data_IF_646378222471
#
_entry.id   IF_646378222471
#
_cell.length_a   1.000
_cell.length_b   1.000
_cell.length_c   1.000
_cell.angle_alpha   90.00
_cell.angle_beta   90.00
_cell.angle_gamma   90.00
#
_symmetry.space_group_name_H-M   'P 1'
#
loop_
_entity.id
_entity.type
_entity.pdbx_description
1 polymer ?
#
# COMPACT_ATOMS: atom_id res chain seq x y z
N UNK A 1 -18.77 -25.42 -4.16
CA UNK A 1 -17.94 -25.35 -5.41
C UNK A 1 -17.79 -25.81 -6.61
N UNK A 2 -17.80 -25.89 -7.65
CA UNK A 2 -17.59 -26.33 -9.10
C UNK A 2 -15.92 -26.66 -8.82
N UNK A 3 -15.88 -27.51 -10.01
CA UNK A 3 -14.13 -28.13 -9.91
C UNK A 3 -13.15 -26.99 -10.39
N UNK A 4 -13.22 -26.45 -11.39
CA UNK A 4 -12.71 -24.85 -11.80
C UNK A 4 -12.39 -23.96 -10.79
N UNK A 5 -13.33 -23.77 -10.34
CA UNK A 5 -13.04 -22.64 -8.41
C UNK A 5 -12.13 -23.35 -7.60
N UNK A 6 -12.50 -24.86 -7.21
CA UNK A 6 -11.67 -25.68 -6.80
C UNK A 6 -9.89 -25.47 -7.53
N UNK A 7 -9.51 -26.16 -8.09
CA UNK A 7 -8.72 -25.64 -8.87
C UNK A 7 -7.98 -23.86 -9.11
N UNK A 8 -8.70 -23.22 -9.26
CA UNK A 8 -7.96 -21.63 -9.39
C UNK A 8 -7.47 -21.40 -8.12
N UNK A 9 -8.51 -22.32 -6.79
CA UNK A 9 -8.34 -21.25 -6.06
C UNK A 9 -7.04 -22.23 -5.05
N UNK A 10 -7.12 -23.16 -5.32
CA UNK A 10 -5.92 -24.39 -5.20
C UNK A 10 -4.66 -23.68 -5.68
N UNK A 11 -4.60 -23.21 -7.04
CA UNK A 11 -3.14 -22.55 -7.91
C UNK A 11 -3.22 -21.46 -6.99
N UNK A 12 -3.88 -20.26 -6.68
CA UNK A 12 -4.09 -19.27 -6.17
C UNK A 12 -2.66 -19.34 -5.01
N UNK A 13 -3.86 -20.38 -3.93
CA UNK A 13 -2.88 -20.44 -2.82
C UNK A 13 -1.36 -20.87 -3.06
N UNK A 14 -1.41 -22.04 -3.84
CA UNK A 14 -0.09 -22.08 -4.44
C UNK A 14 1.02 -20.90 -4.55
N UNK A 15 0.14 -19.90 -5.29
CA UNK A 15 0.82 -18.47 -5.80
C UNK A 15 1.57 -17.67 -4.52
N UNK A 16 1.19 -18.02 -3.42
CA UNK A 16 0.58 -17.64 -2.18
C UNK A 16 1.57 -18.10 -1.10
N UNK A 17 1.80 -19.50 -1.35
CA UNK A 17 2.59 -20.55 -0.27
C UNK A 17 3.97 -19.86 0.31
N UNK A 18 4.62 -19.28 -0.83
CA UNK A 18 6.13 -18.95 -0.03
C UNK A 18 6.19 -17.87 1.43
N UNK A 19 7.67 -18.37 2.56
CA UNK A 19 7.90 -17.72 3.36
C UNK A 19 7.80 -15.98 2.61
N UNK A 20 8.59 -16.02 1.31
CA UNK A 20 9.42 -14.98 0.75
C UNK A 20 7.91 -13.95 0.89
N UNK A 21 6.71 -14.34 0.50
CA UNK A 21 5.52 -13.69 -0.01
C UNK A 21 5.02 -13.27 1.31
N UNK A 22 4.83 -13.84 2.37
CA UNK A 22 4.59 -13.20 4.02
C UNK A 22 5.47 -12.73 4.06
N UNK A 23 6.75 -12.61 4.28
CA UNK A 23 7.86 -11.23 4.86
C UNK A 23 7.65 -10.04 3.65
N UNK A 24 7.54 -10.78 2.45
CA UNK A 24 7.53 -8.95 1.80
C UNK A 24 5.80 -8.15 2.27
N UNK A 25 5.12 -9.10 2.29
CA UNK A 25 3.75 -8.29 2.34
C UNK A 25 3.93 -7.83 3.99
N UNK A 26 4.34 -7.98 4.66
CA UNK A 26 4.88 -7.80 5.91
C UNK A 26 5.67 -6.60 6.10
N UNK A 27 6.63 -6.57 5.39
CA UNK A 27 7.84 -5.61 5.32
C UNK A 27 6.81 -4.32 4.22
N UNK A 28 6.70 -4.89 2.82
CA UNK A 28 5.63 -3.53 2.19
C UNK A 28 4.84 -2.61 3.11
N UNK A 29 3.48 -3.49 3.93
CA UNK A 29 3.05 -2.67 4.60
C UNK A 29 3.29 -2.10 6.23
N UNK A 30 4.39 -3.02 6.49
CA UNK A 30 4.96 -1.82 7.32
C UNK A 30 5.72 -0.61 6.96
N UNK A 31 6.55 -0.56 5.77
CA UNK A 31 6.80 0.12 5.13
C UNK A 31 6.12 1.46 4.34
N UNK A 32 4.76 1.16 4.25
CA UNK A 32 3.64 1.81 3.41
C UNK A 32 2.82 2.91 4.90
N UNK A 33 2.97 1.75 6.06
CA UNK A 33 2.14 2.64 7.14
C UNK A 33 3.11 3.64 7.47
N UNK A 34 4.42 3.42 7.68
CA UNK A 34 5.25 4.33 7.99
C UNK A 34 5.44 5.78 6.97
N UNK A 35 5.12 5.26 5.68
CA UNK A 35 4.88 5.96 5.01
C UNK A 35 3.86 7.25 4.55
N UNK A 36 2.86 6.78 5.27
CA UNK A 36 1.31 7.41 5.40
C UNK A 36 1.50 7.84 7.23
N UNK A 37 2.10 7.56 8.33
CA UNK A 37 2.50 8.16 8.64
C UNK A 37 3.06 9.11 8.53
N UNK A 38 4.43 9.47 8.12
CA UNK A 38 5.55 10.65 7.71
C UNK A 38 4.47 11.27 6.88
N UNK A 39 3.50 11.17 5.57
CA UNK A 39 2.87 12.05 4.88
C UNK A 39 1.76 13.01 5.80
N UNK A 40 1.51 12.67 7.60
CA UNK A 40 1.00 13.35 8.37
C UNK A 40 1.21 14.32 8.60
N UNK A 41 2.69 14.65 8.45
CA UNK A 41 3.71 15.61 8.96
C UNK A 41 3.16 17.01 7.81
N UNK A 42 3.00 16.99 6.78
CA UNK A 42 3.11 17.52 5.37
C UNK A 42 1.84 18.40 5.21
N UNK A 43 0.92 17.39 5.37
CA UNK A 43 -0.94 16.67 5.60
C UNK A 43 -1.17 17.82 6.66
N UNK A 44 -0.48 17.83 7.46
CA UNK A 44 -0.92 18.96 9.17
C UNK A 44 -0.66 20.55 8.71
N UNK A 45 0.21 20.57 7.83
CA UNK A 45 0.85 22.18 7.45
C UNK A 45 -0.10 22.31 6.65
N UNK A 46 -0.17 21.46 5.36
CA UNK A 46 -1.15 22.23 4.73
C UNK A 46 -3.00 22.19 5.18
N UNK A 47 -3.01 21.09 5.69
CA UNK A 47 -4.59 21.25 6.54
C UNK A 47 -4.53 22.89 7.10
N UNK A 48 -3.53 22.82 7.97
CA UNK A 48 -3.48 24.64 8.63
C UNK A 48 -3.44 25.59 7.90
N UNK A 49 -3.26 25.75 6.73
CA UNK A 49 -3.10 26.61 5.52
C UNK A 49 -4.64 26.78 4.81
N UNK A 50 -5.23 25.53 5.01
CA UNK A 50 -6.39 25.83 4.07
C UNK A 50 -7.35 26.11 5.29
N UNK A 51 -7.31 25.43 6.25
CA UNK A 51 -7.87 25.86 7.53
C UNK A 51 -7.88 28.00 7.58
N UNK A 52 -7.18 28.28 7.38
CA UNK A 52 -7.25 29.78 7.49
C UNK A 52 -8.57 30.50 6.83
N UNK A 53 -8.97 29.59 5.66
CA UNK A 53 -9.96 29.82 4.57
C UNK A 53 -11.55 28.64 4.62
N UNK A 54 -11.25 28.00 5.11
CA UNK A 54 -12.30 26.70 5.15
C UNK A 54 -12.69 26.92 6.79
N UNK A 55 -12.16 27.40 7.93
CA UNK A 55 -12.39 27.60 9.03
C UNK A 55 -12.10 26.58 9.65
N UNK A 56 -11.72 24.80 9.06
CA UNK A 56 -11.98 23.91 9.97
C UNK A 56 -10.84 23.12 9.18
N UNK A 57 -10.10 21.83 10.83
CA UNK A 57 -8.96 22.07 10.55
C UNK A 57 -9.76 20.13 10.26
N UNK A 58 -9.33 19.13 9.31
CA UNK A 58 -9.43 17.78 9.01
C UNK A 58 -8.74 16.66 9.60
N UNK A 59 -7.38 17.27 9.71
CA UNK A 59 -6.38 16.15 10.32
C UNK A 59 -5.42 16.52 11.11
N UNK A 60 -4.66 15.53 11.72
CA UNK A 60 -3.68 16.58 12.52
C UNK A 60 -2.48 14.89 12.72
N UNK A 61 -1.34 15.36 12.72
CA UNK A 61 -0.47 14.69 13.34
C UNK A 61 -0.35 14.07 14.84
N UNK A 62 -0.37 12.25 14.95
CA UNK A 62 -0.46 11.74 15.92
C UNK A 62 0.16 9.82 15.44
N UNK A 63 1.00 9.89 16.52
CA UNK A 63 1.35 8.06 16.50
C UNK A 63 0.32 7.51 17.45
N UNK A 64 -0.46 8.09 18.26
CA UNK A 64 -1.50 7.45 19.28
C UNK A 64 -2.17 6.63 18.56
N UNK A 65 -2.81 5.60 19.45
CA UNK A 65 -3.68 4.74 18.48
C UNK A 65 -2.84 3.37 18.18
N UNK A 66 -1.28 3.54 17.75
CA UNK A 66 -0.96 2.35 17.05
C UNK A 66 -0.35 1.48 17.93
N UNK A 67 -0.15 1.51 19.18
CA UNK A 67 0.47 0.36 20.04
C UNK A 67 -0.85 -0.23 20.65
N UNK A 68 -1.98 0.44 21.03
CA UNK A 68 -3.30 -0.49 21.42
C UNK A 68 -3.96 -1.17 19.87
N UNK A 69 -4.13 -0.52 19.12
CA UNK A 69 -4.38 -1.18 18.03
C UNK A 69 -3.53 -2.15 16.75
N UNK A 70 -2.60 -2.06 17.35
CA UNK A 70 -1.87 -3.08 17.09
C UNK A 70 -1.59 -4.46 17.97
N UNK A 71 -2.20 -3.97 19.02
CA UNK A 71 -2.01 -5.24 20.15
C UNK A 71 -3.69 -5.95 19.99
N UNK A 72 -4.67 -5.44 19.27
CA UNK A 72 -5.92 -5.24 19.11
C UNK A 72 -6.03 -6.33 18.25
N UNK A 73 -4.98 -5.62 16.87
CA UNK A 73 -5.32 -6.63 15.55
C UNK A 73 -4.46 -7.59 15.44
N UNK A 74 -3.20 -7.68 16.36
CA UNK A 74 -2.57 -9.34 16.95
C UNK A 74 -3.29 -10.50 17.30
N UNK A 75 -4.53 -9.91 18.40
CA UNK A 75 -5.34 -10.80 19.14
C UNK A 75 -6.28 -10.87 18.12
N UNK A 76 -7.18 -10.02 17.05
CA UNK A 76 -7.81 -10.29 15.60
C UNK A 76 -7.16 -11.18 15.20
N UNK A 77 -5.86 -10.81 15.01
CA UNK A 77 -5.32 -11.77 13.30
C UNK A 77 -4.85 -13.21 13.93
N UNK A 78 -5.20 -13.28 15.57
CA UNK A 78 -4.70 -14.66 15.34
C UNK A 78 -6.12 -15.54 15.84
N UNK A 79 -7.58 -14.80 16.29
CA UNK A 79 -8.59 -15.63 16.01
C UNK A 79 -9.08 -15.73 14.37
N UNK A 80 -8.28 -14.91 13.88
CA UNK A 80 -9.08 -15.10 11.80
C UNK A 80 -8.01 -16.06 11.63
N UNK A 81 -6.72 -16.23 12.04
CA UNK A 81 -5.59 -17.39 11.91
C UNK A 81 -7.10 -18.57 11.81
N UNK A 82 -7.24 -19.11 13.74
CA UNK A 82 -7.72 -19.94 14.32
C UNK A 82 -9.07 -20.26 13.26
N UNK A 83 -10.15 -19.29 13.03
CA UNK A 83 -11.42 -19.44 12.84
C UNK A 83 -11.57 -18.84 11.37
N UNK A 84 -10.73 -18.44 10.95
CA UNK A 84 -11.11 -17.50 9.24
C UNK A 84 -12.67 -17.15 9.66
N UNK A 85 -12.86 -16.19 10.55
CA UNK A 85 -13.79 -15.45 11.03
C UNK A 85 -13.32 -13.69 11.25
N UNK A 86 -13.34 -12.91 10.97
CA UNK A 86 -13.47 -11.43 11.02
C UNK A 86 -14.58 -10.87 10.95
N UNK A 87 -14.47 -9.57 11.73
CA UNK A 87 -15.71 -8.81 11.50
C UNK A 87 -15.40 -7.49 9.78
N UNK A 88 -14.49 -7.97 8.91
CA UNK A 88 -13.86 -7.20 8.13
C UNK A 88 -13.92 -7.93 6.93
N UNK A 89 -14.12 -7.93 5.85
CA UNK A 89 -13.66 -8.59 4.28
C UNK A 89 -12.12 -9.09 4.31
N UNK A 90 -11.43 -9.49 5.03
CA UNK A 90 -9.79 -9.75 4.68
C UNK A 90 -9.86 -10.45 3.88
N UNK A 91 -10.61 -11.30 3.11
CA UNK A 91 -10.50 -12.25 2.12
C UNK A 91 -10.63 -11.31 1.05
N UNK A 92 -10.80 -10.07 0.64
CA UNK A 92 -11.00 -9.32 -0.56
C UNK A 92 -9.55 -9.17 -0.84
N UNK A 93 -8.66 -9.43 0.14
CA UNK A 93 -7.62 -8.53 -0.35
C UNK A 93 -6.27 -9.50 -1.70
N UNK A 94 -7.28 -10.79 -1.46
CA UNK A 94 -6.38 -11.59 -2.39
C UNK A 94 -7.62 -12.60 -2.97
N UNK A 95 -8.55 -11.41 -2.96
CA UNK A 95 -9.88 -12.41 -4.18
C UNK A 95 -10.12 -13.04 -3.66
N UNK A 96 -10.08 -14.28 -2.50
CA UNK A 96 -10.45 -15.19 -2.23
C UNK A 96 -12.21 -15.49 -1.95
N UNK A 97 -12.06 -16.63 -2.69
CA UNK A 97 -13.62 -17.22 -2.78
C UNK A 97 -13.83 -18.41 -1.44
N UNK A 98 -14.45 -18.69 -0.94
CA UNK A 98 -14.90 -19.89 0.26
C UNK A 98 -14.91 -20.71 -0.87
N UNK A 99 -13.68 -21.63 -0.28
CA UNK A 99 -14.38 -23.38 -1.56
C UNK A 99 -14.37 -24.43 -0.84
N UNK A 100 -15.42 -25.07 -0.92
CA UNK A 100 -15.44 -26.27 -0.24
C UNK A 100 -14.37 -27.52 -0.83
N UNK A 101 -14.01 -28.39 -0.71
CA UNK A 101 -12.89 -29.00 -1.04
C UNK A 101 -13.78 -30.59 -1.46
N UNK A 102 -14.91 -30.62 -0.45
CA UNK A 102 -15.27 -32.14 -0.01
C UNK A 102 -14.53 -33.05 1.20
N UNK A 103 -15.31 -34.07 1.84
CA UNK A 103 -14.84 -34.74 2.59
C UNK A 103 -13.82 -35.85 2.42
N UNK A 104 -13.63 -35.67 1.50
CA UNK A 104 -12.28 -36.61 1.57
C UNK A 104 -10.69 -36.53 1.86
N UNK A 105 -10.23 -37.93 2.21
CA UNK A 105 -8.65 -36.65 2.61
C UNK A 105 -7.62 -36.28 1.76
N UNK A 106 -8.28 -36.51 0.59
CA UNK A 106 -7.72 -35.42 -0.31
C UNK A 106 -8.33 -33.74 0.15
N UNK A 107 -9.27 -33.96 -0.06
CA UNK A 107 -9.84 -32.77 -0.33
C UNK A 107 -10.08 -32.31 0.85
N UNK A 108 -9.74 -32.45 2.57
CA UNK A 108 -9.33 -32.16 3.38
C UNK A 108 -8.21 -31.50 3.74
N UNK A 109 -7.20 -32.36 3.09
CA UNK A 109 -5.96 -31.48 2.96
C UNK A 109 -5.60 -30.37 2.06
N UNK A 110 -6.14 -30.28 1.00
CA UNK A 110 -6.44 -28.98 0.06
C UNK A 110 -6.90 -27.77 0.35
N UNK A 111 -8.20 -28.27 1.16
CA UNK A 111 -9.37 -27.32 2.32
C UNK A 111 -8.12 -26.53 3.34
N UNK A 112 -7.35 -27.49 3.89
CA UNK A 112 -6.27 -26.84 5.36
C UNK A 112 -4.89 -26.34 4.67
N UNK A 113 -4.51 -26.72 3.53
CA UNK A 113 -3.15 -25.74 2.51
C UNK A 113 -4.08 -24.21 2.57
N UNK A 114 -5.62 -24.30 1.40
CA UNK A 114 -6.04 -23.06 1.43
C UNK A 114 -6.19 -22.47 2.04
N UNK A 115 -7.19 -22.57 3.20
CA UNK A 115 -7.36 -22.11 4.45
C UNK A 115 -6.24 -21.38 4.96
N UNK A 116 -5.31 -22.37 5.31
CA UNK A 116 -3.74 -22.00 6.19
C UNK A 116 -3.11 -20.75 5.52
N UNK A 117 -3.18 -20.89 3.64
CA UNK A 117 -1.99 -19.58 3.36
C UNK A 117 -2.87 -18.86 3.28
N UNK A 118 -4.26 -18.20 3.18
CA UNK A 118 -5.49 -17.16 2.95
C UNK A 118 -5.40 -16.76 4.49
N UNK A 119 -5.34 -17.20 5.53
CA UNK A 119 -6.05 -17.30 6.91
C UNK A 119 -4.51 -16.63 7.62
N UNK A 120 -3.19 -17.04 7.01
CA UNK A 120 -2.32 -16.58 7.87
C UNK A 120 -1.63 -15.09 6.98
N UNK A 121 -1.88 -14.90 5.83
CA UNK A 121 -1.80 -14.13 4.88
C UNK A 121 -2.51 -12.73 5.42
N UNK A 122 -3.89 -13.00 5.55
CA UNK A 122 -5.23 -12.07 6.43
C UNK A 122 -5.02 -11.67 7.85
N UNK A 123 -4.10 -12.90 8.48
CA UNK A 123 -3.86 -12.49 9.68
C UNK A 123 -2.81 -11.42 10.05
N UNK A 124 -1.39 -11.80 9.38
CA UNK A 124 -0.28 -10.67 9.18
C UNK A 124 -0.81 -8.79 8.88
N UNK A 125 -2.20 -8.88 7.66
CA UNK A 125 -2.09 -7.33 8.33
C UNK A 125 -3.79 -6.76 9.15
N UNK A 126 -3.93 -7.83 10.22
CA UNK A 126 -4.80 -7.21 11.21
C UNK A 126 -3.96 -6.05 12.00
N UNK A 127 -2.77 -6.01 12.23
CA UNK A 127 -2.32 -5.62 13.36
C UNK A 127 -1.83 -4.06 12.89
N UNK A 128 -1.54 -4.10 11.69
CA UNK A 128 -1.23 -3.07 10.71
C UNK A 128 -2.89 -2.24 10.61
N UNK A 129 -3.59 -2.55 10.29
CA UNK A 129 -5.17 -2.52 9.77
C UNK A 129 -5.90 -1.98 10.96
N UNK A 130 -5.64 -2.35 12.06
CA UNK A 130 -6.53 -1.92 13.46
C UNK A 130 -5.18 -0.40 14.11
N UNK A 131 -3.81 -0.82 14.05
CA UNK A 131 -3.05 0.36 13.79
C UNK A 131 -3.14 1.69 13.18
N UNK A 132 -3.26 1.47 12.04
CA UNK A 132 -3.57 2.34 10.95
C UNK A 132 -5.13 2.93 11.61
N UNK A 133 -6.36 2.21 11.53
CA UNK A 133 -7.69 2.68 12.34
C UNK A 133 -7.66 3.52 13.53
N UNK A 134 -6.87 3.18 14.37
CA UNK A 134 -6.93 3.79 15.72
C UNK A 134 -6.28 4.90 15.48
N UNK A 135 -5.16 5.26 15.08
CA UNK A 135 -4.57 6.49 14.68
C UNK A 135 -5.30 7.69 13.90
N UNK A 136 -6.19 7.18 12.65
CA UNK A 136 -7.19 7.73 12.04
C UNK A 136 -7.90 8.33 12.95
N UNK A 137 -8.74 7.49 13.64
CA UNK A 137 -9.59 8.40 15.02
C UNK A 137 -8.81 9.22 16.08
N UNK A 138 -7.85 9.01 16.37
CA UNK A 138 -7.33 9.93 17.35
C UNK A 138 -6.72 11.29 16.16
N UNK A 139 -6.03 10.82 15.20
CA UNK A 139 -5.86 11.51 14.29
C UNK A 139 -7.17 12.94 13.86
N UNK A 140 -8.22 12.78 13.48
CA UNK A 140 -9.59 13.38 13.07
C UNK A 140 -10.48 13.34 14.81
N UNK A 141 -9.96 12.82 16.26
CA UNK A 141 -10.09 13.31 17.27
C UNK A 141 -9.62 14.88 17.54
N UNK A 142 -8.06 14.81 17.09
CA UNK A 142 -7.20 16.09 17.74
C UNK A 142 -7.75 17.12 16.64
N UNK A 143 -7.79 16.63 15.30
CA UNK A 143 -8.64 17.78 14.83
C UNK A 143 -9.76 18.77 14.70
N UNK A 144 -10.62 17.62 15.43
CA UNK A 144 -12.25 18.56 15.80
C UNK A 144 -11.44 19.43 17.46
N UNK A 145 -10.88 18.92 17.87
CA UNK A 145 -10.44 19.20 19.25
C UNK A 145 -9.98 20.75 18.90
N UNK A 146 -8.73 20.66 18.42
CA UNK A 146 -8.31 22.11 17.58
C UNK A 146 -9.37 23.34 16.82
N UNK A 147 -10.16 22.15 16.38
CA UNK A 147 -11.30 23.28 15.50
C UNK A 147 -12.12 24.19 16.56
N UNK A 148 -12.78 23.04 17.84
CA UNK A 148 -13.11 23.58 19.36
C UNK A 148 -12.41 24.60 20.43
N UNK A 149 -10.71 24.65 19.61
CA UNK A 149 -9.75 25.05 20.58
C UNK A 149 -9.65 24.84 21.99
N UNK A 150 -9.86 23.23 21.97
CA UNK A 150 -9.74 23.15 23.29
C UNK A 150 -8.00 22.95 23.79
N UNK A 151 -7.94 22.92 24.73
CA UNK A 151 -6.68 22.66 25.50
C UNK A 151 -6.39 21.71 26.82
N UNK A 152 -5.19 21.40 26.65
CA UNK A 152 -4.45 20.89 27.92
C UNK A 152 -5.73 19.33 28.62
N UNK A 153 -5.97 19.58 29.81
CA UNK A 153 -7.18 18.11 30.19
C UNK A 153 -8.07 18.45 29.29
N UNK A 154 -8.74 19.16 28.82
CA UNK A 154 -9.94 19.45 28.39
C UNK A 154 -10.43 18.67 26.87
N UNK A 155 -8.87 19.01 26.25
CA UNK A 155 -8.91 18.67 24.90
C UNK A 155 -8.71 16.89 24.93
N UNK A 156 -7.91 16.74 25.96
CA UNK A 156 -7.36 15.46 26.44
C UNK A 156 -8.66 14.07 26.95
N UNK A 157 -9.58 14.96 27.39
CA UNK A 157 -11.16 14.04 27.77
C UNK A 157 -11.84 14.44 26.34
N UNK A 158 -11.85 15.26 25.78
CA UNK A 158 -12.59 15.34 24.54
C UNK A 158 -11.85 14.45 23.07
N UNK A 159 -10.59 14.34 22.96
CA UNK A 159 -9.95 13.38 22.47
C UNK A 159 -10.78 11.76 22.61
N UNK A 160 -10.24 11.39 24.18
CA UNK A 160 -10.20 10.31 24.54
C UNK A 160 -12.24 10.09 24.68
N UNK A 161 -13.53 11.03 24.61
CA UNK A 161 -14.68 11.01 24.55
C UNK A 161 -14.74 10.47 22.84
N UNK A 162 -14.25 11.06 22.26
CA UNK A 162 -14.46 10.62 20.64
C UNK A 162 -13.92 9.34 20.12
N UNK A 163 -12.13 8.86 20.80
CA UNK A 163 -12.05 7.65 20.60
C UNK A 163 -12.80 6.55 20.73
N UNK A 164 -13.66 6.34 22.43
CA UNK A 164 -14.69 5.50 22.41
C UNK A 164 -15.68 5.87 21.88
N UNK A 165 -16.52 6.84 21.66
CA UNK A 165 -17.48 6.76 20.71
C UNK A 165 -17.60 7.98 19.72
N UNK A 166 -16.55 7.19 18.37
CA UNK A 166 -16.70 7.69 16.69
C UNK A 166 -17.82 7.76 16.55
N UNK A 167 -17.77 9.16 15.56
CA UNK A 167 -18.97 9.78 14.61
C UNK A 167 -18.57 8.13 13.82
N UNK A 168 -19.74 7.79 12.66
CA UNK A 168 -19.87 7.55 11.70
C UNK A 168 -19.31 7.51 10.72
N UNK A 169 -18.38 9.13 10.16
CA UNK A 169 -17.97 9.23 9.26
C UNK A 169 -16.45 9.50 10.05
N UNK A 170 -16.03 9.45 11.42
CA UNK A 170 -14.99 8.92 11.53
C UNK A 170 -14.48 7.53 11.42
N UNK A 171 -15.79 6.95 11.51
CA UNK A 171 -15.39 5.00 11.61
C UNK A 171 -15.06 5.28 9.58
N UNK A 172 -15.75 5.91 9.19
CA UNK A 172 -15.84 5.69 7.63
C UNK A 172 -13.94 6.24 6.74
N UNK A 173 -13.93 7.25 7.63
CA UNK A 173 -12.25 7.84 7.39
C UNK A 173 -11.31 7.29 7.95
N UNK A 174 -11.74 6.59 9.05
CA UNK A 174 -10.45 5.42 9.68
C UNK A 174 -10.16 3.88 9.16
N UNK A 175 -11.66 3.57 8.43
CA UNK A 175 -12.03 2.30 7.24
C UNK A 175 -10.74 2.86 6.12
N UNK A 176 -10.84 3.82 5.61
CA UNK A 176 -10.38 4.40 3.94
C UNK A 176 -8.85 4.21 4.69
N UNK A 177 -8.50 5.01 5.27
CA UNK A 177 -6.98 4.92 5.78
C UNK A 177 -6.35 3.56 6.04
N UNK A 178 -7.42 2.80 7.44
CA UNK A 178 -6.66 1.51 7.35
C UNK A 178 -6.64 0.81 6.25
N UNK A 179 -7.45 0.67 5.62
CA UNK A 179 -7.35 -0.35 4.08
C UNK A 179 -6.61 0.14 3.41
N UNK A 180 -6.42 1.40 3.13
CA UNK A 180 -5.02 2.17 2.36
C UNK A 180 -3.26 1.54 2.78
N UNK A 181 -3.79 1.32 4.07
CA UNK A 181 -2.53 1.38 4.84
C UNK A 181 -1.53 -0.08 4.22
N UNK A 182 -3.10 -1.19 4.33
CA UNK A 182 -2.80 -2.83 4.01
C UNK A 182 -2.68 -2.96 3.05
N UNK A 183 -3.06 -2.04 1.23
CA UNK A 183 -3.51 -2.22 0.05
C UNK A 183 -4.67 -3.11 -0.04
N UNK A 184 -5.77 -2.94 0.84
CA UNK A 184 -7.21 -3.35 0.66
C UNK A 184 -8.26 -2.49 -0.38
N UNK A 185 -7.82 -1.40 -0.18
CA UNK A 185 -8.88 -0.24 -0.56
C UNK A 185 -8.76 -0.44 -1.71
N UNK A 186 -10.30 -0.29 -1.98
CA UNK A 186 -11.15 -0.16 -3.77
C UNK A 186 -10.50 0.39 -4.62
N UNK A 187 -10.09 0.71 -5.63
CA UNK A 187 -9.70 1.35 -6.53
C UNK A 187 -10.34 1.10 -8.37
N UNK A 188 -9.98 1.98 -9.32
CA UNK A 188 -10.96 1.44 -10.72
C UNK A 188 -9.72 0.76 -11.48
N UNK A 189 -8.10 0.35 -11.12
CA UNK A 189 -7.45 -0.64 -11.76
C UNK A 189 -8.03 -2.08 -11.37
N UNK A 190 -8.64 -1.98 -9.91
CA UNK A 190 -9.17 -2.88 -9.21
C UNK A 190 -10.25 -3.36 -9.88
N UNK A 191 -11.44 -2.20 -10.20
CA UNK A 191 -12.42 -2.57 -10.70
C UNK A 191 -12.30 -3.18 -12.11
N UNK A 192 -11.81 -2.71 -13.10
CA UNK A 192 -11.31 -2.85 -14.18
C UNK A 192 -10.61 -4.45 -13.99
N UNK A 193 -9.97 -4.83 -13.16
CA UNK A 193 -8.74 -6.31 -13.36
C UNK A 193 -10.47 -7.27 -12.72
N UNK A 194 -11.07 -6.62 -11.96
CA UNK A 194 -12.37 -7.42 -11.44
C UNK A 194 -13.44 -7.53 -12.48
N UNK A 195 -13.69 -7.34 -13.35
CA UNK A 195 -14.23 -6.85 -15.09
C UNK A 195 -13.72 -8.14 -15.72
N UNK A 196 -12.48 -8.47 -15.89
CA UNK A 196 -11.57 -8.98 -16.39
C UNK A 196 -11.85 -10.45 -16.03
N UNK A 197 -11.61 -11.06 -14.52
CA UNK A 197 -11.82 -11.93 -13.73
C UNK A 197 -13.24 -12.57 -13.76
N UNK A 198 -14.20 -11.69 -14.31
CA UNK A 198 -15.26 -12.21 -14.63
C UNK A 198 -15.56 -12.94 -15.63
N UNK A 199 -14.90 -12.86 -16.51
CA UNK A 199 -14.60 -13.59 -18.27
C UNK A 199 -14.31 -15.03 -17.93
N UNK A 200 -14.57 -15.93 -18.63
CA UNK A 200 -14.06 -17.56 -18.41
C UNK A 200 -12.45 -17.63 -18.77
N UNK A 201 -12.11 -17.84 -17.78
CA UNK A 201 -10.13 -17.94 -17.79
C UNK A 201 -9.59 -16.54 -17.65
N UNK A 202 -10.29 -15.65 -17.47
CA UNK A 202 -10.17 -14.44 -16.44
C UNK A 202 -9.05 -13.98 -15.07
N UNK A 203 -9.87 -15.10 -14.19
CA UNK A 203 -8.80 -15.02 -12.70
C UNK A 203 -7.31 -16.16 -13.20
N UNK A 204 -7.06 -16.69 -14.07
CA UNK A 204 -5.97 -17.50 -14.63
C UNK A 204 -4.78 -16.48 -15.31
N UNK A 205 -5.71 -15.25 -15.83
CA UNK A 205 -5.07 -14.25 -16.46
C UNK A 205 -4.49 -13.24 -15.81
N UNK A 206 -5.27 -12.75 -14.75
CA UNK A 206 -5.55 -11.50 -13.53
C UNK A 206 -5.70 -12.58 -12.11
N UNK A 207 -4.91 -13.35 -11.39
CA UNK A 207 -5.43 -14.31 -10.36
C UNK A 207 -5.28 -13.49 -9.38
N UNK A 208 -4.85 -12.01 -8.93
CA UNK A 208 -4.85 -11.06 -8.06
C UNK A 208 -4.94 -9.33 -8.34
N UNK A 209 -6.02 -9.18 -8.52
CA UNK A 209 -6.45 -7.48 -8.72
C UNK A 209 -6.59 -6.87 -8.04
N UNK A 210 -7.30 -7.06 -6.66
CA UNK A 210 -7.09 -6.09 -5.69
C UNK A 210 -5.48 -4.98 -5.30
N UNK A 211 -4.93 -6.00 -4.64
CA UNK A 211 -3.65 -5.63 -4.00
C UNK A 211 -2.81 -5.11 -5.17
N UNK A 212 -2.53 -6.12 -6.08
CA UNK A 212 -1.39 -4.80 -7.21
C UNK A 212 -1.89 -3.80 -7.75
N UNK A 213 -3.32 -3.76 -7.70
CA UNK A 213 -4.10 -2.16 -8.23
C UNK A 213 -4.39 -1.53 -7.29
N UNK A 214 -3.92 -1.32 -5.91
CA UNK A 214 -3.72 -1.07 -4.38
C UNK A 214 -2.80 -0.18 -4.63
N UNK A 215 -1.37 -1.20 -4.79
CA UNK A 215 -0.37 -0.74 -4.93
C UNK A 215 -0.43 0.13 -6.01
N UNK A 216 -0.23 -0.27 -7.00
CA UNK A 216 -0.16 0.75 -7.93
C UNK A 216 -0.69 2.30 -8.03
N UNK A 217 -1.67 2.55 -7.57
CA UNK A 217 -2.65 3.42 -7.37
C UNK A 217 -1.93 4.22 -6.50
N UNK A 218 -1.08 3.74 -5.37
CA UNK A 218 -0.08 4.30 -4.25
C UNK A 218 0.84 5.06 -4.85
N UNK A 219 1.64 4.28 -5.69
CA UNK A 219 2.47 4.66 -6.37
C UNK A 219 2.10 5.95 -7.15
N UNK A 220 0.66 6.09 -7.46
CA UNK A 220 0.24 7.34 -8.11
C UNK A 220 -0.27 8.35 -7.53
N UNK A 221 -0.20 8.16 -6.02
CA UNK A 221 -0.79 8.64 -4.85
C UNK A 221 -0.32 9.93 -4.35
N UNK A 222 1.18 9.27 -4.76
CA UNK A 222 2.46 9.91 -4.42
C UNK A 222 3.20 10.49 -5.12
N UNK A 223 3.47 10.14 -6.27
CA UNK A 223 3.40 10.52 -7.62
C UNK A 223 3.00 12.27 -7.57
N UNK A 224 3.77 13.05 -8.27
CA UNK A 224 3.49 14.70 -8.70
C UNK A 224 1.93 14.59 -9.20
N UNK A 225 1.84 13.30 -10.22
CA UNK A 225 0.10 13.22 -11.10
C UNK A 225 -0.76 13.12 -10.02
N UNK A 226 -0.56 12.53 -8.42
CA UNK A 226 -1.67 11.96 -7.82
C UNK A 226 -2.67 13.36 -7.25
N UNK A 227 -2.27 14.41 -7.34
CA UNK A 227 -2.52 15.78 -6.54
C UNK A 227 -3.36 16.23 -7.93
N UNK A 228 -2.69 16.36 -8.81
CA UNK A 228 -3.89 16.42 -10.18
C UNK A 228 -4.55 15.77 -10.27
N UNK A 229 -4.24 14.17 -10.01
CA UNK A 229 -5.45 13.66 -10.31
C UNK A 229 -7.20 13.45 -9.50
N UNK A 230 -6.30 13.43 -8.21
CA UNK A 230 -7.55 14.04 -7.10
C UNK A 230 -8.04 15.86 -7.12
N UNK A 231 -7.64 16.75 -7.79
CA UNK A 231 -8.01 17.94 -7.79
C UNK A 231 -9.03 17.88 -9.26
N UNK A 232 -8.66 17.17 -9.81
CA UNK A 232 -9.55 16.95 -11.33
C UNK A 232 -10.93 15.79 -11.09
N UNK A 233 -10.68 15.03 -9.94
CA UNK A 233 -11.71 14.22 -9.18
C UNK A 233 -12.76 14.71 -8.88
N UNK A 234 -12.58 16.00 -7.45
CA UNK A 234 -13.40 16.95 -6.93
C UNK A 234 -13.81 17.78 -7.71
N UNK A 235 -13.15 18.60 -9.02
CA UNK A 235 -13.79 18.92 -9.79
C UNK A 235 -14.99 18.62 -10.65
N UNK A 236 -14.63 17.31 -10.97
CA UNK A 236 -15.88 16.90 -11.48
C UNK A 236 -16.80 15.99 -10.63
N UNK A 237 -17.02 15.99 -9.26
CA UNK A 237 -17.83 15.32 -8.34
C UNK A 237 -18.42 16.72 -7.79
N UNK A 238 -18.12 18.35 -7.98
CA UNK A 238 -18.55 19.56 -7.69
C UNK A 238 -18.43 19.69 -6.14
N UNK A 239 -17.95 18.86 -5.41
CA UNK A 239 -17.60 19.25 -4.50
C UNK A 239 -16.47 19.10 -3.90
N UNK A 240 -16.29 19.78 -3.17
CA UNK A 240 -14.15 20.11 -2.50
C UNK A 240 -14.05 19.18 -1.14
N UNK A 241 -13.36 18.43 -0.92
CA UNK A 241 -13.24 17.21 0.28
C UNK A 241 -11.65 18.12 0.55
N UNK A 242 -11.77 18.65 1.64
CA UNK A 242 -10.55 18.98 2.11
C UNK A 242 -9.43 18.36 2.88
N UNK A 243 -10.10 16.99 3.35
CA UNK A 243 -9.41 15.89 3.76
C UNK A 243 -8.34 14.81 2.86
N UNK A 244 -9.33 14.63 1.57
CA UNK A 244 -8.64 14.24 0.21
C UNK A 244 -7.33 14.41 0.12
N UNK A 245 -7.78 16.18 -0.85
CA UNK A 245 -7.43 16.78 -1.24
C UNK A 245 -5.78 17.46 -0.28
N UNK A 246 -5.74 17.45 1.03
CA UNK A 246 -4.73 17.77 1.84
C UNK A 246 -4.19 16.17 2.02
N UNK A 247 -3.89 15.06 2.05
CA UNK A 247 -3.47 13.98 1.86
C UNK A 247 -2.83 13.53 1.11
N UNK A 248 -3.65 14.02 -0.45
CA UNK A 248 -3.01 13.72 -1.66
C UNK A 248 -1.97 14.66 -1.51
N UNK A 249 -1.83 15.94 -1.18
CA UNK A 249 -1.46 16.90 -1.66
C UNK A 249 0.02 16.14 -0.76
N UNK A 250 -0.23 16.00 0.52
CA UNK A 250 0.71 15.38 1.36
C UNK A 250 1.62 14.27 0.90
N UNK A 251 1.08 13.32 0.52
CA UNK A 251 1.90 12.13 0.04
C UNK A 251 2.23 12.74 -1.55
N UNK A 252 2.08 13.26 -2.14
CA UNK A 252 2.90 13.87 -3.37
C UNK A 252 4.24 14.96 -2.76
N UNK A 253 4.26 15.51 -1.24
CA UNK A 253 5.38 15.63 -0.50
C UNK A 253 6.19 14.99 -0.43
N UNK A 254 5.87 13.83 -0.22
CA UNK A 254 6.81 13.01 0.71
C UNK A 254 7.14 11.73 -0.47
N UNK A 255 6.50 11.95 -1.62
CA UNK A 255 6.69 11.13 -2.94
C UNK A 255 7.78 11.44 -3.47
N UNK A 256 7.37 12.75 -3.62
CA UNK A 256 8.81 13.71 -4.41
C UNK A 256 9.83 13.52 -3.84
N UNK A 257 10.02 13.60 -2.67
CA UNK A 257 11.46 13.48 -1.45
C UNK A 257 11.73 12.02 -1.48
N UNK A 258 11.10 11.10 -2.03
CA UNK A 258 11.49 9.67 -1.99
C UNK A 258 11.99 10.00 -3.60
N UNK A 259 12.11 10.37 -4.40
CA UNK A 259 12.31 10.35 -6.07
C UNK A 259 13.53 11.25 -6.03
N UNK A 260 13.81 12.32 -4.99
CA UNK A 260 14.83 13.28 -5.25
C UNK A 260 16.01 12.22 -4.12
N UNK A 261 15.51 11.20 -3.27
CA UNK A 261 16.30 10.89 -2.31
C UNK A 261 16.82 9.41 -3.39
N UNK A 262 15.43 9.04 -4.33
CA UNK A 262 15.96 8.17 -5.44
C UNK A 262 17.04 8.18 -6.11
N UNK A 263 17.17 9.91 -7.07
CA UNK A 263 18.37 10.75 -7.86
C UNK A 263 19.84 10.64 -7.41
N UNK A 264 19.66 10.94 -5.72
CA UNK A 264 21.11 10.81 -4.96
C UNK A 264 21.49 9.50 -4.68
N UNK A 265 20.46 8.23 -4.60
CA UNK A 265 21.09 6.69 -4.47
C UNK A 265 21.79 6.47 -5.76
N UNK A 266 20.92 6.76 -7.03
CA UNK A 266 21.52 6.24 -8.25
C UNK A 266 22.80 7.11 -8.74
N UNK A 267 22.92 8.47 -8.30
CA UNK A 267 24.46 9.16 -8.09
C UNK A 267 25.48 8.21 -7.23
N UNK A 268 24.78 7.92 -6.23
CA UNK A 268 25.84 6.96 -5.66
C UNK A 268 25.96 5.85 -5.75
N UNK A 269 25.10 5.06 -6.79
CA UNK A 269 25.84 3.79 -7.25
C UNK A 269 25.06 3.31 -6.28
N UNK A 270 23.89 3.27 -5.00
CA UNK A 270 23.54 2.22 -4.36
C UNK A 270 22.07 2.20 -4.29
N UNK A 271 21.84 2.13 -5.84
CA UNK A 271 20.13 1.48 -6.77
C UNK A 271 20.80 1.03 -7.80
N UNK A 272 20.07 -0.59 -8.29
CA UNK A 272 20.17 -0.60 -9.52
C UNK A 272 18.93 -0.56 -9.99
N UNK A 273 18.81 -0.41 -11.27
CA UNK A 273 17.85 -0.26 -12.03
C UNK A 273 17.44 -1.41 -12.53
N UNK A 274 16.36 -1.25 -14.14
CA UNK A 274 16.56 -2.20 -14.43
C UNK A 274 17.71 -3.12 -15.13
N UNK A 275 17.55 -4.89 -15.44
CA UNK A 275 18.36 -5.71 -15.85
C UNK A 275 19.10 -4.96 -17.09
N UNK A 276 20.78 -5.40 -16.83
CA UNK A 276 21.76 -4.86 -17.74
C UNK A 276 21.65 -5.73 -19.13
N UNK A 277 21.67 -5.06 -20.08
CA UNK A 277 21.41 -5.40 -21.54
C UNK A 277 22.74 -6.36 -21.85
N UNK A 278 23.89 -5.99 -21.61
CA UNK A 278 24.78 -6.60 -22.11
C UNK A 278 25.47 -7.91 -20.90
N UNK A 279 26.10 -8.91 -21.75
CA UNK A 279 26.61 -9.97 -20.93
C UNK A 279 27.76 -10.09 -19.70
N UNK A 280 28.40 -9.23 -20.48
CA UNK A 280 29.65 -8.98 -19.32
C UNK A 280 29.42 -8.41 -17.75
N UNK A 281 27.84 -6.92 -18.07
CA UNK A 281 27.82 -6.23 -16.65
C UNK A 281 26.66 -7.40 -16.50
N UNK A 282 25.79 -8.08 -16.57
CA UNK A 282 24.66 -9.63 -16.41
C UNK A 282 25.46 -10.03 -15.50
N UNK A 283 26.90 -10.40 -16.10
CA UNK A 283 27.55 -11.73 -14.92
C UNK A 283 28.46 -11.03 -13.78
N UNK A 284 28.78 -9.60 -13.79
CA UNK A 284 29.51 -8.36 -12.69
C UNK A 284 28.34 -8.31 -12.22
N UNK A 285 26.85 -8.45 -12.26
CA UNK A 285 26.09 -8.03 -11.02
C UNK A 285 25.73 -9.27 -10.37
N UNK A 286 25.41 -10.46 -11.07
CA UNK A 286 25.32 -12.26 -10.83
C UNK A 286 26.63 -12.52 -9.81
N UNK A 287 27.82 -11.79 -9.75
CA UNK A 287 28.82 -12.04 -8.68
C UNK A 287 28.55 -10.72 -7.76
N UNK A 288 28.31 -9.40 -7.96
CA UNK A 288 27.86 -8.71 -6.81
C UNK A 288 26.81 -8.86 -6.41
N UNK A 289 26.33 -9.97 -6.61
CA UNK A 289 24.72 -10.25 -6.13
C UNK A 289 23.57 -9.31 -6.08
N UNK A 290 23.84 -7.97 -7.52
CA UNK A 290 23.12 -7.21 -7.65
C UNK A 290 21.20 -7.78 -8.65
N UNK A 291 20.55 -6.92 -7.80
CA UNK A 291 19.18 -7.62 -8.58
C UNK A 291 18.59 -6.22 -9.50
N UNK A 292 17.65 -6.64 -10.17
CA UNK A 292 17.00 -5.62 -10.66
C UNK A 292 16.07 -4.75 -9.79
N UNK A 293 16.07 -4.00 -9.89
CA UNK A 293 15.22 -2.89 -9.16
C UNK A 293 15.27 -2.86 -7.48
N UNK A 294 16.64 -2.84 -6.96
CA UNK A 294 16.89 -2.82 -5.79
C UNK A 294 17.74 -1.81 -5.04
N UNK A 295 18.13 -1.64 -3.96
CA UNK A 295 18.96 -1.02 -3.46
C UNK A 295 19.75 -1.58 -2.37
N UNK A 296 21.23 -1.11 -2.32
CA UNK A 296 22.02 -1.43 -1.47
C UNK A 296 22.26 -1.10 -0.36
N UNK A 297 21.93 -1.90 0.68
CA UNK A 297 21.71 -1.68 2.35
C UNK A 297 22.53 -2.87 3.30
N UNK A 298 24.23 -2.15 3.66
CA UNK A 298 24.56 -2.82 4.51
C UNK A 298 25.55 -3.97 3.50
N UNK A 299 25.55 -3.72 2.65
CA UNK A 299 26.58 -4.55 1.47
C UNK A 299 25.74 -5.52 0.93
N UNK A 300 24.16 -5.05 0.93
CA UNK A 300 23.34 -6.50 0.29
C UNK A 300 22.28 -5.56 -0.10
N UNK A 301 22.21 -6.24 -1.89
CA UNK A 301 21.53 -5.42 -2.61
C UNK A 301 19.99 -6.67 -2.44
N UNK A 302 19.03 -5.08 -1.80
CA UNK A 302 17.34 -5.91 -1.13
C UNK A 302 16.16 -5.11 -2.40
N UNK A 303 15.64 -5.46 -2.91
CA UNK A 303 14.14 -5.51 -3.45
C UNK A 303 13.53 -4.54 -3.24
N UNK A 304 13.11 -3.64 -3.94
CA UNK A 304 12.15 -2.51 -3.83
C UNK A 304 11.03 -2.36 -3.06
N UNK A 305 10.14 -3.34 -3.92
CA UNK A 305 9.01 -4.16 -3.01
C UNK A 305 8.70 -4.24 -1.37
N UNK A 306 10.11 -4.41 -0.83
CA UNK A 306 10.18 -4.71 0.54
C UNK A 306 9.78 -2.95 1.12
N UNK A 307 10.38 -2.10 0.64
CA UNK A 307 9.96 -0.73 0.71
C UNK A 307 8.32 0.06 0.03
N UNK A 308 7.39 -0.57 0.00
CA UNK A 308 6.40 -0.56 -0.38
C UNK A 308 6.64 0.88 -1.98
N UNK A 309 5.20 1.85 -1.82
CA UNK A 309 5.41 2.40 -3.00
C UNK A 309 6.38 3.66 -2.90
N UNK A 310 7.30 3.88 -2.02
CA UNK A 310 8.30 4.37 -2.28
C UNK A 310 9.65 3.64 -2.41
N UNK A 311 9.61 2.73 -2.18
CA UNK A 311 10.67 1.70 -3.07
C UNK A 311 10.39 1.97 -4.82
N UNK A 312 9.29 1.81 -5.62
CA UNK A 312 9.03 2.33 -6.55
C UNK A 312 9.30 3.58 -7.03
N UNK A 313 9.10 4.58 -5.96
CA UNK A 313 8.96 6.33 -6.46
C UNK A 313 11.02 6.54 -6.48
N UNK A 314 11.74 5.66 -5.37
CA UNK A 314 13.26 5.76 -5.25
C UNK A 314 13.74 5.18 -6.97
N UNK A 315 12.99 4.05 -7.17
CA UNK A 315 13.60 3.89 -8.24
C UNK A 315 12.96 4.77 -9.79
N UNK A 316 12.05 4.93 -9.92
CA UNK A 316 11.45 5.92 -10.46
C UNK A 316 12.18 7.47 -10.84
N UNK A 317 13.25 8.11 -9.23
CA UNK A 317 14.05 8.80 -9.03
C UNK A 317 15.20 8.90 -9.73
N UNK A 318 15.81 7.17 -9.76
CA UNK A 318 16.81 6.42 -10.45
C UNK A 318 16.64 6.75 -12.13
N UNK A 319 15.49 6.25 -12.71
CA UNK A 319 15.68 6.23 -13.75
C UNK A 319 15.39 8.28 -14.06
N UNK A 320 14.83 8.73 -14.02
CA UNK A 320 14.76 10.08 -14.29
C UNK A 320 16.34 10.76 -14.06
N UNK A 321 17.17 10.31 -13.13
CA UNK A 321 18.35 10.65 -13.39
C UNK A 321 19.13 10.05 -14.95
N UNK A 322 18.73 8.53 -14.55
CA UNK A 322 19.73 8.00 -15.80
C UNK A 322 19.32 8.61 -17.28
N UNK A 323 17.81 9.07 -17.13
CA UNK A 323 17.29 9.42 -18.60
C UNK A 323 17.94 10.77 -19.04
N UNK A 324 18.02 11.49 -17.55
CA UNK A 324 18.74 13.10 -17.43
C UNK A 324 20.02 13.51 -18.21
N UNK A 325 20.76 11.80 -17.27
CA UNK A 325 22.16 12.01 -17.84
C UNK A 325 22.54 11.79 -19.46
N UNK A 326 21.12 10.77 -19.76
CA UNK A 326 21.56 10.26 -21.67
C UNK A 326 21.04 11.10 -22.68
N UNK A 327 19.93 12.19 -21.67
CA UNK A 327 19.11 12.53 -23.01
C UNK A 327 19.01 14.35 -22.66
N UNK A 328 19.52 15.01 -21.18
CA UNK A 328 20.29 16.57 -21.25
C UNK A 328 18.41 16.80 -21.15
N UNK A 329 17.23 16.33 -21.19
CA UNK A 329 15.54 17.12 -21.21
C UNK A 329 15.31 16.56 -19.78
N UNK A 330 14.72 17.32 -19.09
CA UNK A 330 14.22 17.01 -17.97
C UNK A 330 12.73 16.38 -18.21
N UNK A 331 11.96 17.05 -18.88
CA UNK A 331 10.91 16.43 -19.85
C UNK A 331 10.96 15.12 -20.28
N UNK A 332 11.67 14.74 -20.83
CA UNK A 332 12.02 13.69 -21.57
C UNK A 332 12.43 12.47 -20.66
N UNK A 333 13.37 13.23 -19.97
CA UNK A 333 13.57 12.24 -18.13
C UNK A 333 12.33 11.54 -17.39
N UNK A 334 11.48 12.81 -17.13
CA UNK A 334 10.15 12.44 -16.78
C UNK A 334 9.97 11.51 -17.45
N UNK A 335 9.26 11.67 -18.35
CA UNK A 335 8.80 10.36 -19.74
C UNK A 335 9.35 9.22 -19.22
N UNK A 336 11.05 8.92 -19.54
CA UNK A 336 11.05 8.01 -19.88
C UNK A 336 11.49 7.05 -17.79
N UNK A 337 11.39 7.87 -16.97
CA UNK A 337 11.26 7.61 -15.79
C UNK A 337 9.86 7.11 -15.21
N UNK A 338 8.47 7.86 -15.90
CA UNK A 338 7.07 6.80 -16.04
C UNK A 338 7.71 5.47 -16.53
N UNK A 339 8.04 5.30 -17.49
CA UNK A 339 8.04 3.88 -18.25
C UNK A 339 9.04 3.08 -17.85
N UNK A 340 10.12 3.33 -16.75
CA UNK A 340 10.88 3.03 -16.26
C UNK A 340 10.39 2.48 -15.15
N UNK A 341 9.61 3.19 -14.15
CA UNK A 341 8.98 3.07 -13.42
C UNK A 341 7.45 1.98 -13.05
N UNK A 342 7.20 2.17 -14.60
CA UNK A 342 5.77 1.38 -14.78
C UNK A 342 6.62 -0.34 -15.04
N UNK A 343 7.57 -0.43 -15.80
CA UNK A 343 7.93 -1.87 -16.22
C UNK A 343 8.80 -2.32 -15.00
N UNK A 344 9.48 -1.58 -14.12
CA UNK A 344 10.00 -1.99 -13.07
C UNK A 344 8.77 -2.63 -11.93
N UNK A 345 7.71 -1.52 -11.91
CA UNK A 345 6.38 -2.69 -10.96
C UNK A 345 5.98 -3.54 -11.43
N UNK A 346 5.44 -3.62 -13.18
CA UNK A 346 5.24 -5.38 -13.75
C UNK A 346 6.26 -6.25 -13.76
N UNK A 347 7.93 -5.67 -13.32
CA UNK A 347 8.51 -6.74 -12.84
C UNK A 347 8.58 -7.57 -11.78
N UNK A 348 8.03 -6.64 -10.63
CA UNK A 348 7.88 -7.28 -9.26
C UNK A 348 6.91 -8.62 -9.00
N UNK A 349 7.58 -9.54 -8.46
CA UNK A 349 7.01 -10.84 -8.26
C UNK A 349 5.67 -11.07 -7.56
N UNK A 350 4.83 -10.18 -7.42
CA UNK A 350 3.45 -9.91 -6.92
C UNK A 350 3.37 -9.91 -8.56
N UNK A 351 3.51 -9.27 -8.94
CA UNK A 351 2.56 -8.60 -10.26
C UNK A 351 2.77 -9.97 -11.35
N UNK A 352 4.21 -10.32 -11.49
CA UNK A 352 4.63 -12.07 -11.87
C UNK A 352 3.77 -12.98 -11.66
N UNK A 353 2.68 -13.56 -11.74
CA UNK A 353 2.40 -15.03 -10.92
C UNK A 353 3.51 -16.00 -11.68
N UNK A 354 4.38 -15.66 -10.27
CA UNK A 354 5.38 -17.53 -10.26
C UNK A 354 6.23 -17.37 -11.52
N UNK A 355 7.41 -17.09 -11.65
CA UNK A 355 8.36 -17.80 -12.29
C UNK A 355 9.15 -18.79 -11.56
#
# INVERSE_FOLDING_TARGET
SGLYERLVTLWKAGLLTGIKTSGLNVMSTAAHAMSETAALVPATFIDSGIALFSKERTTAFTVRGYPTGFVEGGVKGWDYLRTGHSERDVGQKYDYKKTNYGKSPLGKAQQAVTDFTFHLLGAEDQPFYYGAFSRSLYSQAIAQAMNKKLKGKERQVFVDNLQKNPTDEMLEWAKEDAETAIYTNRTHLGDVARSIQKVKGGEIVVPFGRTPSAVAMQIVNYSPVGVVKEIAHEIHKGKFNQRKFVHAAARTVVGTGAMYLGVQLFKAGLIALGFPKGERERKLWELEGKKPNSILIDGKWRGIETFGPLGNLLVIGGYFQQALDSKGSPTEAMIEAMAGGAKSFTEQTFVRGVN
#
